data_IF_644546909283
#
_entry.id   IF_644546909283
#
_cell.length_a   1.000
_cell.length_b   1.000
_cell.length_c   1.000
_cell.angle_alpha   90.00
_cell.angle_beta   90.00
_cell.angle_gamma   90.00
#
_symmetry.space_group_name_H-M   'P 1'
#
loop_
_entity.id
_entity.type
_entity.pdbx_description
1 polymer ?
#
# COMPACT_ATOMS: atom_id res chain seq x y z
N UNK A 1 23.13 -11.95 47.48
CA UNK A 1 24.08 -11.31 46.75
C UNK A 1 23.49 -9.81 45.75
N UNK A 2 24.12 -8.81 46.46
CA UNK A 2 24.01 -7.03 45.51
C UNK A 2 24.23 -7.43 43.90
N UNK A 3 23.38 -7.15 42.87
CA UNK A 3 24.04 -7.47 41.89
C UNK A 3 25.16 -5.63 41.67
N UNK A 4 26.27 -5.50 41.04
CA UNK A 4 27.02 -4.73 40.80
C UNK A 4 26.58 -3.74 40.03
N UNK A 5 26.62 -2.67 40.26
CA UNK A 5 26.05 -1.27 39.48
C UNK A 5 26.37 -1.65 38.13
N UNK A 6 27.87 -1.82 37.38
CA UNK A 6 28.22 -1.87 36.12
C UNK A 6 27.11 -3.24 35.99
N UNK A 7 26.71 -4.17 35.96
CA UNK A 7 25.85 -5.37 35.45
C UNK A 7 24.58 -4.80 35.60
N UNK A 8 23.70 -3.40 36.17
CA UNK A 8 22.45 -3.28 36.24
C UNK A 8 22.53 -1.97 34.92
N UNK A 9 23.85 -1.40 34.80
CA UNK A 9 23.65 -0.21 33.79
C UNK A 9 23.99 -0.76 32.28
N UNK A 10 25.01 -2.01 32.77
CA UNK A 10 24.99 -2.99 30.49
C UNK A 10 24.10 -3.46 30.78
N UNK A 11 22.88 -4.23 31.37
CA UNK A 11 21.63 -4.72 30.97
C UNK A 11 20.68 -3.42 30.61
N UNK A 12 20.57 -2.35 31.41
CA UNK A 12 19.87 -0.95 30.67
C UNK A 12 20.13 -0.68 29.87
N UNK A 13 21.71 -0.49 28.88
CA UNK A 13 22.28 -0.12 27.89
C UNK A 13 21.63 -0.90 26.91
N UNK A 14 21.86 -2.37 27.52
CA UNK A 14 21.62 -3.47 25.59
C UNK A 14 20.08 -3.55 25.73
N UNK A 15 19.36 -3.01 26.57
CA UNK A 15 17.80 -2.81 26.41
C UNK A 15 17.12 -1.99 25.85
N UNK A 16 17.80 -0.18 26.00
CA UNK A 16 17.77 0.72 25.06
C UNK A 16 18.14 0.35 23.46
N UNK A 17 19.25 -0.48 23.32
CA UNK A 17 20.09 -0.57 21.85
C UNK A 17 18.60 -1.11 21.34
N UNK A 18 18.53 -2.42 21.93
CA UNK A 18 17.34 -3.22 21.52
C UNK A 18 15.61 -2.52 21.43
N UNK A 19 15.21 -1.41 22.03
CA UNK A 19 14.07 -1.11 22.05
C UNK A 19 14.51 -0.30 20.51
N UNK A 20 15.54 0.20 19.99
CA UNK A 20 15.62 1.07 19.29
C UNK A 20 15.61 0.64 17.46
N UNK A 21 15.76 -0.65 17.89
CA UNK A 21 15.93 -1.32 16.69
C UNK A 21 14.66 -2.37 16.05
N UNK A 22 13.80 -1.60 16.67
CA UNK A 22 11.96 -1.79 15.87
C UNK A 22 12.18 -0.71 15.31
N UNK A 23 12.71 -0.57 14.10
CA UNK A 23 12.44 0.59 13.07
C UNK A 23 10.63 0.21 12.38
N UNK A 24 9.59 0.33 13.19
CA UNK A 24 8.24 0.29 12.27
C UNK A 24 8.33 1.17 11.54
N UNK A 25 8.18 0.55 10.18
CA UNK A 25 8.34 1.44 9.18
C UNK A 25 7.25 2.05 9.08
N UNK A 26 6.96 3.21 9.55
CA UNK A 26 5.67 3.91 9.41
C UNK A 26 5.40 4.71 8.11
N UNK A 27 4.52 4.19 7.88
CA UNK A 27 3.12 4.77 7.13
C UNK A 27 3.48 5.71 6.70
N UNK A 28 3.90 6.33 5.75
CA UNK A 28 4.12 8.35 5.17
C UNK A 28 2.51 8.25 5.39
N UNK A 29 1.99 9.48 5.58
CA UNK A 29 1.08 10.54 5.63
C UNK A 29 0.57 11.35 4.18
N UNK A 30 -0.26 11.32 4.31
CA UNK A 30 -0.80 12.04 2.52
C UNK A 30 -0.20 12.87 2.57
N UNK A 31 -0.19 14.07 3.62
CA UNK A 31 1.17 15.21 3.16
C UNK A 31 2.39 14.99 3.13
N UNK A 32 2.94 13.96 3.39
CA UNK A 32 4.05 13.38 3.25
C UNK A 32 4.26 12.66 1.48
N UNK A 33 3.48 12.05 1.28
CA UNK A 33 3.24 11.61 -0.15
C UNK A 33 2.56 12.58 -0.97
N UNK A 34 2.53 14.17 -0.29
CA UNK A 34 2.31 15.29 -1.90
C UNK A 34 0.79 15.08 -2.23
N UNK A 35 -0.01 14.08 -1.86
CA UNK A 35 -1.57 13.91 -2.28
C UNK A 35 -2.25 14.80 -2.55
N UNK A 36 -2.79 15.06 -3.71
CA UNK A 36 -4.47 15.80 -3.44
C UNK A 36 -5.19 15.22 -3.36
N UNK A 37 -6.56 15.64 -2.46
CA UNK A 37 -7.51 15.44 -1.93
C UNK A 37 -8.28 14.36 -2.95
N UNK A 38 -8.33 14.52 -4.18
CA UNK A 38 -8.79 12.94 -4.42
C UNK A 38 -7.89 11.83 -4.19
N UNK A 39 -6.14 12.04 -4.79
CA UNK A 39 -5.34 11.24 -4.74
C UNK A 39 -5.65 10.85 -3.02
N UNK A 40 -5.83 11.43 -2.24
CA UNK A 40 -6.11 10.74 -0.80
C UNK A 40 -7.68 10.20 -0.18
N UNK A 41 -8.26 10.77 -1.50
CA UNK A 41 -9.57 9.17 -1.31
C UNK A 41 -9.65 8.52 -1.69
N UNK A 42 -8.66 8.03 -3.00
CA UNK A 42 -8.35 7.13 -3.61
C UNK A 42 -7.82 6.19 -2.67
N UNK A 43 -6.98 6.34 -1.64
CA UNK A 43 -5.76 6.03 -1.18
C UNK A 43 -6.79 5.34 0.08
N UNK A 44 -7.85 6.10 0.82
CA UNK A 44 -8.66 5.66 1.94
C UNK A 44 -9.08 4.18 0.92
N UNK A 45 -9.83 4.49 -0.05
CA UNK A 45 -10.27 3.27 -0.79
C UNK A 45 -9.24 1.81 -1.14
N UNK A 46 -8.21 2.43 -1.53
CA UNK A 46 -7.60 1.37 -1.45
C UNK A 46 -7.00 0.87 -0.43
N UNK A 47 -7.13 1.68 0.92
CA UNK A 47 -6.97 0.84 2.27
C UNK A 47 -7.98 -0.25 2.77
N UNK A 48 -8.69 0.17 2.16
CA UNK A 48 -9.97 -0.43 2.33
C UNK A 48 -10.82 -1.41 1.82
N UNK A 49 -10.03 -2.22 0.63
CA UNK A 49 -10.40 -2.45 -0.49
C UNK A 49 -9.46 -3.35 -0.99
N UNK A 50 -8.35 -2.51 -1.05
CA UNK A 50 -6.97 -2.98 -1.66
C UNK A 50 -5.75 -3.61 -1.13
N UNK A 51 -5.60 -3.17 -0.47
CA UNK A 51 -4.36 -3.02 0.01
C UNK A 51 -4.25 -4.77 0.77
N UNK A 52 -5.57 -5.94 1.49
CA UNK A 52 -5.51 -6.92 2.03
C UNK A 52 -4.63 -7.79 0.59
N UNK A 53 -4.60 -7.47 -0.52
CA UNK A 53 -4.30 -8.01 -1.54
C UNK A 53 -3.31 -7.86 -2.68
N UNK A 54 -3.46 -6.34 -2.70
CA UNK A 54 -2.13 -5.66 -3.23
C UNK A 54 -1.04 -4.56 -2.54
N UNK A 55 0.21 -5.30 -2.61
CA UNK A 55 1.31 -3.83 -2.36
C UNK A 55 1.40 -2.92 -3.12
N UNK A 56 1.08 -1.57 -2.42
CA UNK A 56 1.33 -0.46 -2.98
C UNK A 56 2.65 0.31 -3.19
N UNK A 57 4.22 -0.04 -2.47
CA UNK A 57 5.09 0.64 -2.26
C UNK A 57 6.07 0.12 -2.86
N UNK A 58 6.11 -1.53 -2.82
CA UNK A 58 7.05 -2.18 -2.86
C UNK A 58 6.75 -3.49 -4.12
N UNK A 59 7.95 -3.92 -5.09
CA UNK A 59 7.56 -4.27 -5.40
C UNK A 59 7.41 -6.21 -5.46
N UNK A 60 7.01 -6.69 -3.79
CA UNK A 60 6.31 -7.61 -3.69
C UNK A 60 5.29 -7.78 -3.88
N UNK A 61 5.08 -9.09 -4.39
CA UNK A 61 3.33 -9.82 -4.27
C UNK A 61 2.58 -10.19 -2.68
N UNK A 62 2.09 -9.53 -2.94
CA UNK A 62 0.70 -10.71 -2.22
C UNK A 62 -0.30 -11.54 -2.79
N UNK A 63 -1.42 -11.51 -2.26
CA UNK A 63 -2.23 -12.53 -3.17
C UNK A 63 -2.41 -12.17 -4.67
N UNK A 64 -2.63 -10.91 -4.89
CA UNK A 64 -2.45 -9.97 -6.26
C UNK A 64 -1.57 -9.40 -6.47
N UNK A 65 -0.43 -9.19 -7.56
CA UNK A 65 0.23 -8.28 -7.96
C UNK A 65 0.71 -6.89 -7.20
N UNK A 66 1.87 -6.77 -7.04
CA UNK A 66 2.19 -5.54 -6.51
C UNK A 66 1.84 -4.29 -7.64
N UNK A 67 1.28 -3.14 -7.29
CA UNK A 67 0.61 -2.13 -7.90
C UNK A 67 1.66 -0.60 -7.77
N UNK A 68 3.10 -1.24 -7.47
CA UNK A 68 3.83 -0.17 -7.79
C UNK A 68 4.76 0.11 -9.22
N UNK A 69 3.74 1.28 -9.40
CA UNK A 69 4.50 1.71 -10.73
C UNK A 69 3.35 1.14 -12.13
N UNK A 70 1.81 0.57 -11.03
CA UNK A 70 1.21 -0.04 -12.73
C UNK A 70 0.83 0.93 -13.70
N UNK A 71 0.94 2.09 -13.69
CA UNK A 71 0.69 3.16 -14.62
C UNK A 71 2.28 3.59 -15.40
N UNK A 72 3.12 2.95 -15.18
CA UNK A 72 4.36 3.34 -15.30
C UNK A 72 4.78 2.05 -16.36
N UNK A 73 4.18 0.98 -16.42
CA UNK A 73 4.26 -0.44 -17.64
C UNK A 73 3.12 0.05 -18.67
N UNK A 74 3.67 -0.36 -19.82
CA UNK A 74 2.87 -0.18 -20.87
C UNK A 74 1.74 -1.44 -20.87
N UNK A 75 1.94 -2.57 -20.78
CA UNK A 75 1.11 -3.44 -20.17
C UNK A 75 1.04 -3.92 -18.48
N UNK A 76 -0.33 -4.76 -18.35
CA UNK A 76 -0.47 -5.23 -16.93
C UNK A 76 -0.12 -6.78 -16.96
N UNK A 77 0.58 -7.04 -16.01
CA UNK A 77 2.10 -8.18 -16.21
C UNK A 77 0.80 -9.49 -16.15
N UNK A 78 -0.27 -9.50 -15.69
CA UNK A 78 -1.02 -11.01 -15.82
C UNK A 78 -2.19 -10.80 -17.17
N UNK A 79 -2.32 -9.74 -17.19
CA UNK A 79 -3.86 -9.60 -18.29
C UNK A 79 -2.91 -9.69 -19.82
N UNK A 80 -1.52 -8.91 -19.72
CA UNK A 80 -1.04 -8.30 -21.07
C UNK A 80 -1.88 -7.04 -21.39
N UNK A 81 -3.34 -6.49 -20.69
CA UNK A 81 -3.83 -5.76 -21.45
C UNK A 81 -3.44 -3.94 -20.93
N UNK A 82 -3.39 -2.80 -22.15
CA UNK A 82 -3.12 -1.59 -21.65
C UNK A 82 -3.00 -1.54 -19.93
N UNK A 83 -1.64 -0.93 -19.82
CA UNK A 83 -2.02 -0.54 -18.18
C UNK A 83 -2.32 1.11 -18.15
N UNK A 84 -4.07 1.70 -18.60
CA UNK A 84 -4.32 2.65 -18.80
C UNK A 84 -5.80 2.66 -17.90
N UNK A 85 -6.54 4.30 -17.67
CA UNK A 85 -7.74 3.78 -16.67
C UNK A 85 -8.52 3.64 -17.03
N UNK A 86 -9.03 2.76 -18.48
CA UNK A 86 -10.15 2.23 -19.13
C UNK A 86 -10.02 0.68 -18.24
N UNK A 87 -9.14 0.52 -18.84
CA UNK A 87 -8.51 -1.38 -18.50
C UNK A 87 -8.33 -1.46 -16.64
N UNK A 88 -8.17 -0.62 -16.09
CA UNK A 88 -7.59 -0.69 -14.87
C UNK A 88 -9.14 -0.68 -13.99
N UNK A 89 -9.61 0.67 -14.21
CA UNK A 89 -11.00 0.78 -14.18
C UNK A 89 -12.51 0.04 -14.16
N UNK A 90 -12.37 -1.01 -15.86
CA UNK A 90 -12.96 -2.23 -16.14
C UNK A 90 -12.74 -3.13 -15.19
N UNK A 91 -11.58 -3.58 -14.65
CA UNK A 91 -10.73 -4.23 -13.90
C UNK A 91 -11.44 -4.38 -12.36
N UNK A 92 -11.35 -2.84 -11.98
CA UNK A 92 -11.96 -3.04 -10.90
C UNK A 92 -13.67 -3.10 -10.55
N UNK A 93 -13.96 -2.55 -11.32
CA UNK A 93 -15.46 -2.47 -11.50
C UNK A 93 -15.86 -3.97 -11.65
N UNK A 94 -15.71 -4.84 -12.54
CA UNK A 94 -16.14 -6.68 -13.23
C UNK A 94 -15.10 -7.47 -12.12
N UNK A 95 -14.47 -6.82 -11.42
CA UNK A 95 -13.46 -8.11 -11.10
C UNK A 95 -12.50 -8.94 -12.13
N UNK A 96 -11.76 -9.78 -11.90
CA UNK A 96 -10.61 -10.49 -12.29
C UNK A 96 -10.39 -11.69 -11.44
N UNK A 97 -10.61 -13.25 -12.10
CA UNK A 97 -10.13 -14.05 -11.04
C UNK A 97 -10.42 -14.36 -9.63
N UNK A 98 -9.51 -13.96 -8.54
CA UNK A 98 -9.60 -14.13 -7.32
C UNK A 98 -9.84 -12.90 -6.85
N UNK A 99 -9.61 -11.39 -8.16
CA UNK A 99 -9.70 -10.19 -7.60
C UNK A 99 -11.96 -9.76 -7.56
N UNK A 100 -11.88 -9.29 -6.57
CA UNK A 100 -13.73 -9.46 -6.93
C UNK A 100 -14.08 -8.34 -7.54
N UNK A 101 -15.24 -8.01 -8.06
CA UNK A 101 -15.87 -7.28 -8.63
C UNK A 101 -16.25 -5.89 -7.83
N UNK A 102 -15.79 -4.85 -7.87
CA UNK A 102 -16.19 -3.59 -6.86
C UNK A 102 -17.37 -2.98 -7.09
N UNK A 103 -18.11 -3.17 -8.74
CA UNK A 103 -18.65 -1.70 -9.31
C UNK A 103 -19.93 -1.76 -8.65
N UNK A 104 -20.38 -3.18 -7.48
CA UNK A 104 -21.30 -2.59 -6.56
C UNK A 104 -21.68 -2.04 -5.65
N UNK A 105 -20.11 -2.13 -4.95
CA UNK A 105 -19.89 -0.88 -3.79
C UNK A 105 -18.50 0.14 -4.21
N UNK A 106 -18.55 0.92 -5.32
CA UNK A 106 -18.07 2.01 -5.23
C UNK A 106 -18.98 2.39 -6.68
N UNK A 107 -19.21 3.93 -6.38
CA UNK A 107 -19.19 4.49 -7.45
C UNK A 107 -18.59 5.24 -8.12
N UNK A 108 -18.87 5.12 -9.49
CA UNK A 108 -18.18 5.63 -10.49
C UNK A 108 -17.19 6.82 -9.94
N UNK A 109 -17.09 7.63 -9.18
CA UNK A 109 -16.78 9.09 -8.87
C UNK A 109 -15.54 8.58 -7.95
N UNK A 110 -15.97 7.02 -7.44
CA UNK A 110 -14.93 6.49 -6.33
C UNK A 110 -13.96 5.88 -7.03
N UNK A 111 -14.29 4.99 -7.94
CA UNK A 111 -13.46 4.50 -9.18
C UNK A 111 -12.30 5.72 -9.47
N UNK A 112 -12.66 6.34 -9.88
CA UNK A 112 -11.54 7.72 -10.09
C UNK A 112 -10.72 8.09 -9.31
N UNK A 113 -11.62 8.26 -7.98
CA UNK A 113 -10.93 8.71 -7.16
C UNK A 113 -9.67 7.70 -6.81
N UNK A 114 -9.87 6.34 -6.68
CA UNK A 114 -8.88 4.80 -6.83
C UNK A 114 -7.54 5.27 -7.88
N UNK A 115 -8.31 5.75 -9.03
CA UNK A 115 -7.29 5.61 -10.05
C UNK A 115 -6.57 6.31 -10.04
N UNK A 116 -6.65 7.71 -9.67
CA UNK A 116 -6.23 9.23 -9.43
C UNK A 116 -4.79 8.43 -8.36
N UNK A 117 -5.31 7.39 -7.16
CA UNK A 117 -4.17 7.40 -6.19
C UNK A 117 -3.30 6.70 -7.06
N UNK A 118 -3.77 5.22 -7.44
CA UNK A 118 -2.91 4.35 -8.32
C UNK A 118 -2.02 5.12 -9.11
N UNK A 119 -2.09 6.43 -9.97
CA UNK A 119 -1.50 6.85 -10.69
C UNK A 119 -0.08 7.55 -9.69
N UNK A 120 0.08 7.25 -8.74
CA UNK A 120 1.17 8.16 -7.54
C UNK A 120 1.89 6.80 -7.02
N UNK A 121 1.52 5.66 -7.02
CA UNK A 121 2.40 4.70 -7.48
C UNK A 121 3.87 4.15 -8.17
#
# INVERSE_FOLDING_TARGET
MKPSHSLVLAIAVTVLIVCSACDVQRRKSDAELGLSPQQAAGRRLFDQYCQRCHEPYSSRDKKGRSLQGVFKKKFLSESGMPANDERVGEMIVTGRNMMPAFGLVMSQSQVQDLLAYLHTL
#
